data_IF_294871098142
#
_entry.id   IF_294871098142
#
_cell.length_a   1.000
_cell.length_b   1.000
_cell.length_c   1.000
_cell.angle_alpha   90.00
_cell.angle_beta   90.00
_cell.angle_gamma   90.00
#
_symmetry.space_group_name_H-M   'P 1'
#
loop_
_entity.id
_entity.type
_entity.pdbx_description
1 polymer ?
#
# COMPACT_ATOMS: atom_id res chain seq x y z
N UNK A 1 -36.21 33.65 -4.73
CA UNK A 1 -36.67 34.74 -5.38
C UNK A 1 -36.59 35.65 -4.38
N UNK A 2 -35.47 36.65 -4.81
CA UNK A 2 -34.70 37.34 -5.93
C UNK A 2 -33.34 38.26 -5.50
N UNK A 3 -32.35 37.94 -5.63
CA UNK A 3 -31.26 39.23 -6.04
C UNK A 3 -31.42 40.51 -4.99
N UNK A 4 -30.13 40.96 -4.25
CA UNK A 4 -29.29 42.02 -5.64
C UNK A 4 -27.89 41.62 -4.83
N UNK A 5 -27.19 41.31 -5.99
CA UNK A 5 -25.85 41.67 -6.11
C UNK A 5 -25.32 42.91 -6.18
N UNK A 6 -24.42 43.16 -6.26
CA UNK A 6 -23.32 44.30 -6.68
C UNK A 6 -22.79 45.56 -5.59
N UNK A 7 -21.86 45.84 -5.22
CA UNK A 7 -20.53 45.53 -6.36
C UNK A 7 -18.87 46.48 -6.00
N UNK A 8 -18.26 45.71 -5.88
CA UNK A 8 -16.82 46.50 -6.43
C UNK A 8 -15.98 47.26 -5.45
N UNK A 9 -14.97 47.69 -5.44
CA UNK A 9 -13.96 47.30 -6.41
C UNK A 9 -12.33 47.36 -5.93
N UNK A 10 -11.38 47.15 -6.24
CA UNK A 10 -10.62 46.82 -7.55
C UNK A 10 -8.87 46.16 -7.50
N UNK A 11 -9.16 45.46 -8.61
CA UNK A 11 -7.48 45.19 -9.16
C UNK A 11 -6.15 44.70 -8.74
N UNK A 12 -6.38 43.37 -8.95
CA UNK A 12 -5.01 42.57 -9.02
C UNK A 12 -5.36 41.32 -9.67
N UNK A 13 -4.97 41.17 -10.91
CA UNK A 13 -4.96 39.74 -11.82
C UNK A 13 -3.71 39.07 -10.64
N UNK A 14 -3.58 37.78 -10.02
CA UNK A 14 -3.45 36.83 -9.42
C UNK A 14 -4.43 35.83 -9.76
N UNK A 15 -3.76 35.00 -11.08
CA UNK A 15 -4.24 33.58 -10.90
C UNK A 15 -5.17 32.37 -10.28
N UNK A 16 -6.36 32.70 -10.14
CA UNK A 16 -7.33 31.52 -9.60
C UNK A 16 -7.19 30.19 -9.29
N UNK A 17 -5.22 29.94 -9.72
CA UNK A 17 -4.88 29.03 -9.06
C UNK A 17 -4.17 29.04 -7.73
N UNK A 18 -4.18 30.03 -7.45
CA UNK A 18 -3.48 30.24 -5.65
C UNK A 18 -4.69 29.75 -5.08
N UNK A 19 -5.47 30.60 -5.01
CA UNK A 19 -6.91 29.69 -3.77
C UNK A 19 -7.42 28.30 -3.81
N UNK A 20 -6.94 27.96 -5.43
CA UNK A 20 -7.15 26.87 -5.09
C UNK A 20 -5.96 25.47 -4.86
N UNK A 21 -5.06 26.17 -5.31
CA UNK A 21 -3.81 25.38 -4.42
C UNK A 21 -4.17 25.45 -2.78
N UNK A 22 -4.26 26.20 -2.55
CA UNK A 22 -4.57 26.66 -0.32
C UNK A 22 -6.01 26.05 -0.33
N UNK A 23 -6.93 25.76 -1.12
CA UNK A 23 -7.82 25.16 -0.56
C UNK A 23 -7.49 23.22 -0.69
N UNK A 24 -6.91 23.14 -1.85
CA UNK A 24 -6.19 21.97 -1.88
C UNK A 24 -5.28 21.58 -1.11
N UNK A 25 -4.54 22.26 -0.48
CA UNK A 25 -3.71 21.75 0.68
C UNK A 25 -4.12 21.83 1.70
N UNK A 26 -4.89 22.86 2.25
CA UNK A 26 -6.09 22.29 3.54
C UNK A 26 -6.70 21.70 3.64
N UNK A 27 -7.37 20.91 2.10
CA UNK A 27 -8.64 19.31 2.24
C UNK A 27 -7.24 18.67 2.38
N UNK A 28 -5.90 18.50 1.87
CA UNK A 28 -5.07 17.39 2.39
C UNK A 28 -4.44 17.34 3.64
N UNK A 29 -4.30 18.45 4.11
CA UNK A 29 -4.09 18.65 5.65
C UNK A 29 -5.38 17.80 6.95
N UNK A 30 -6.61 18.46 6.23
CA UNK A 30 -7.68 17.73 6.79
C UNK A 30 -7.66 15.91 6.74
N UNK A 31 -6.94 15.56 5.43
CA UNK A 31 -7.08 14.21 5.23
C UNK A 31 -5.65 13.41 5.77
N UNK A 32 -4.59 14.26 6.22
CA UNK A 32 -3.51 13.54 6.92
C UNK A 32 -4.39 13.24 8.05
N UNK A 33 -5.06 14.20 9.03
CA UNK A 33 -5.11 13.51 10.31
C UNK A 33 -6.65 12.95 10.32
N UNK A 34 -6.95 12.72 8.89
CA UNK A 34 -8.22 11.39 9.07
C UNK A 34 -7.87 10.01 8.85
N UNK A 35 -7.05 9.45 8.97
CA UNK A 35 -6.69 8.13 9.01
C UNK A 35 -7.24 7.12 9.29
N UNK A 36 -8.41 7.32 10.01
CA UNK A 36 -9.47 6.51 10.58
C UNK A 36 -10.86 6.49 9.77
N UNK A 37 -10.73 5.45 8.62
CA UNK A 37 -11.99 4.86 8.34
C UNK A 37 -12.89 3.94 8.78
N UNK A 38 -13.76 4.54 9.10
CA UNK A 38 -14.60 3.68 10.19
C UNK A 38 -15.97 2.93 9.50
N UNK A 39 -16.06 1.65 9.84
CA UNK A 39 -17.11 1.21 9.05
C UNK A 39 -17.83 0.61 9.82
N UNK A 40 -19.22 0.94 9.37
CA UNK A 40 -20.11 0.43 10.08
C UNK A 40 -21.12 -0.67 9.76
N UNK A 41 -21.32 -1.26 10.63
CA UNK A 41 -22.85 -2.79 10.59
C UNK A 41 -23.80 -2.22 10.55
N UNK A 42 -25.05 -3.06 9.59
CA UNK A 42 -26.50 -3.02 9.53
C UNK A 42 -27.19 -2.60 10.58
N UNK A 43 -26.65 -2.94 11.93
CA UNK A 43 -27.00 -2.05 12.79
C UNK A 43 -26.54 -0.68 13.40
N UNK A 44 -25.59 -0.12 12.49
CA UNK A 44 -25.07 1.42 12.70
C UNK A 44 -24.19 1.25 13.56
N UNK A 45 -23.49 -0.12 14.28
CA UNK A 45 -22.01 0.12 15.61
C UNK A 45 -20.94 0.10 14.61
N UNK A 46 -20.16 0.91 15.32
CA UNK A 46 -18.72 1.07 14.97
C UNK A 46 -18.22 -0.53 15.25
N UNK A 47 -17.55 -0.65 13.98
CA UNK A 47 -16.61 -1.75 13.75
C UNK A 47 -15.37 -1.65 13.95
N UNK A 48 -14.35 -1.71 15.38
CA UNK A 48 -13.18 -1.50 15.64
C UNK A 48 -12.51 -2.66 14.17
N UNK A 49 -11.40 -1.83 13.83
CA UNK A 49 -10.79 -3.29 13.12
C UNK A 49 -9.43 -3.37 14.13
N UNK A 50 -9.65 -4.56 14.81
CA UNK A 50 -8.76 -5.36 15.27
C UNK A 50 -7.60 -5.54 14.17
N UNK A 51 -6.54 -4.60 14.48
CA UNK A 51 -5.45 -4.89 13.38
C UNK A 51 -4.45 -6.33 13.28
N UNK A 52 -5.10 -7.02 12.39
CA UNK A 52 -4.73 -8.29 12.13
C UNK A 52 -5.04 -8.69 10.52
N UNK A 53 -4.74 -7.70 9.80
CA UNK A 53 -4.31 -8.00 8.55
C UNK A 53 -3.60 -8.65 7.95
N UNK A 54 -3.35 -10.45 8.85
CA UNK A 54 -2.41 -11.07 8.47
C UNK A 54 -2.62 -12.15 7.40
N UNK A 55 -2.84 -11.66 6.22
CA UNK A 55 -2.59 -12.38 4.74
C UNK A 55 -1.69 -12.04 4.07
N UNK A 56 -0.41 -12.29 3.90
CA UNK A 56 0.40 -11.66 2.91
C UNK A 56 0.98 -12.10 1.59
N UNK A 57 1.09 -13.78 1.88
CA UNK A 57 1.48 -13.93 0.20
C UNK A 57 1.11 -15.82 0.30
N UNK A 58 0.73 -16.27 -0.85
CA UNK A 58 0.22 -17.48 -0.99
C UNK A 58 1.83 -18.41 -1.34
N UNK A 59 1.72 -19.99 -0.95
CA UNK A 59 2.85 -20.65 -1.09
C UNK A 59 2.90 -20.67 -2.94
N UNK A 60 4.31 -20.60 -2.90
CA UNK A 60 4.38 -20.79 -4.96
C UNK A 60 4.47 -22.20 -5.20
N UNK A 61 4.45 -23.05 -4.59
CA UNK A 61 4.01 -24.57 -5.42
C UNK A 61 2.67 -24.54 -5.21
N UNK A 62 2.10 -24.37 -6.43
CA UNK A 62 1.06 -24.51 -6.68
C UNK A 62 -0.07 -25.76 -6.07
N UNK A 63 0.10 -27.00 -5.81
CA UNK A 63 -0.46 -28.24 -5.29
C UNK A 63 -0.49 -27.70 -3.57
N UNK A 64 0.06 -26.33 -3.20
CA UNK A 64 -0.15 -26.12 -1.84
C UNK A 64 -0.92 -24.88 -1.39
N UNK A 65 -1.39 -24.87 -0.55
CA UNK A 65 -2.78 -23.63 -0.25
C UNK A 65 -2.11 -23.05 1.11
N UNK A 66 -1.01 -22.79 1.47
CA UNK A 66 -0.58 -21.74 2.54
C UNK A 66 -0.31 -20.73 2.42
N UNK A 67 -0.78 -20.32 3.69
CA UNK A 67 -0.97 -18.56 3.43
C UNK A 67 0.14 -18.11 4.60
N UNK A 68 1.15 -17.26 3.90
CA UNK A 68 1.96 -16.58 5.56
C UNK A 68 1.27 -15.54 6.40
N UNK A 69 1.31 -16.18 7.49
CA UNK A 69 0.12 -15.61 8.54
C UNK A 69 1.50 -14.58 9.03
N UNK A 70 2.63 -14.92 9.11
CA UNK A 70 3.52 -13.88 10.03
C UNK A 70 4.50 -13.42 8.89
N UNK A 71 5.30 -12.30 9.31
CA UNK A 71 5.94 -11.64 8.28
C UNK A 71 7.30 -12.53 8.02
N UNK A 72 7.85 -13.00 7.22
CA UNK A 72 8.87 -13.62 6.84
C UNK A 72 8.56 -15.57 7.14
N UNK A 73 7.71 -15.65 7.49
CA UNK A 73 7.58 -17.15 7.80
C UNK A 73 7.61 -18.00 6.60
N UNK A 74 7.43 -17.50 5.49
CA UNK A 74 7.91 -18.00 4.45
C UNK A 74 9.37 -18.14 3.49
N UNK A 75 10.15 -19.26 3.13
CA UNK A 75 11.32 -18.91 2.54
C UNK A 75 11.53 -18.86 1.24
N UNK A 76 12.47 -17.50 0.88
CA UNK A 76 12.39 -16.91 -0.57
C UNK A 76 13.32 -17.66 -1.23
N UNK A 77 13.31 -18.13 -2.58
CA UNK A 77 13.98 -18.76 -3.38
C UNK A 77 15.40 -17.39 -2.99
N UNK A 78 16.65 -17.96 -3.01
CA UNK A 78 18.08 -17.44 -2.68
C UNK A 78 18.43 -17.09 -3.69
N UNK A 79 18.26 -17.57 -5.43
CA UNK A 79 18.28 -17.28 -6.71
C UNK A 79 17.94 -16.11 -6.79
N UNK A 80 16.50 -16.21 -6.99
CA UNK A 80 15.84 -15.00 -7.58
C UNK A 80 15.17 -14.23 -6.69
N UNK A 81 15.37 -14.52 -5.33
CA UNK A 81 14.24 -13.47 -4.50
C UNK A 81 13.00 -12.73 -4.63
N UNK A 82 11.99 -13.83 -5.41
CA UNK A 82 11.01 -13.84 -6.55
C UNK A 82 9.84 -14.73 -5.45
N UNK A 83 10.16 -16.20 -5.81
CA UNK A 83 9.31 -16.78 -5.23
C UNK A 83 9.26 -17.16 -4.06
N UNK A 84 8.11 -17.29 -3.30
CA UNK A 84 8.36 -18.09 -1.54
C UNK A 84 7.84 -19.01 -1.36
N UNK A 85 8.09 -19.86 -0.43
CA UNK A 85 7.77 -21.40 0.09
C UNK A 85 7.53 -21.33 1.41
N UNK A 86 5.91 -22.10 1.85
CA UNK A 86 5.98 -22.31 3.07
C UNK A 86 6.79 -23.19 4.04
N UNK A 87 7.78 -24.10 2.97
CA UNK A 87 8.91 -24.46 3.47
C UNK A 87 9.95 -25.37 2.44
N UNK A 88 10.76 -25.45 2.80
CA UNK A 88 12.06 -26.48 1.83
C UNK A 88 11.13 -27.50 1.36
N UNK A 89 10.45 -27.87 1.77
CA UNK A 89 9.14 -29.78 0.76
C UNK A 89 8.87 -28.57 -0.67
N UNK A 90 7.82 -27.81 -0.44
CA UNK A 90 7.11 -27.09 -1.30
C UNK A 90 8.26 -26.48 -2.34
N UNK A 91 9.46 -26.17 -1.86
CA UNK A 91 10.35 -25.51 -2.95
C UNK A 91 11.21 -26.69 -3.51
N UNK A 92 11.34 -27.76 -3.21
CA UNK A 92 12.18 -28.68 -3.85
C UNK A 92 10.94 -29.64 -4.89
N UNK A 93 9.79 -29.39 -4.19
CA UNK A 93 8.89 -30.31 -5.45
C UNK A 93 8.55 -29.38 -6.29
N UNK A 94 9.06 -27.85 -6.24
CA UNK A 94 8.75 -26.91 -6.69
C UNK A 94 9.40 -26.52 -8.07
N UNK A 95 10.46 -27.29 -7.68
CA UNK A 95 12.12 -26.74 -8.39
C UNK A 95 12.46 -27.33 -9.42
N UNK A 96 11.41 -28.84 -10.24
CA UNK A 96 11.78 -28.95 -11.98
C UNK A 96 11.05 -28.21 -12.74
N UNK A 97 10.21 -27.17 -12.01
CA UNK A 97 9.77 -26.14 -12.91
C UNK A 97 9.81 -24.73 -12.70
N UNK A 98 10.36 -24.50 -11.42
CA UNK A 98 11.07 -23.63 -10.64
C UNK A 98 12.42 -22.69 -11.82
N UNK A 99 12.98 -24.26 -11.93
CA UNK A 99 14.27 -23.94 -12.13
C UNK A 99 14.56 -23.44 -13.77
N UNK A 100 13.77 -23.88 -14.42
CA UNK A 100 13.08 -22.93 -16.10
C UNK A 100 13.15 -21.68 -16.36
N UNK A 101 12.70 -20.88 -15.06
CA UNK A 101 12.31 -19.44 -14.95
C UNK A 101 12.88 -19.04 -13.85
N UNK A 102 13.84 -19.43 -13.01
CA UNK A 102 14.52 -18.90 -12.32
C UNK A 102 15.38 -17.79 -12.60
N UNK A 103 16.07 -16.70 -12.26
CA UNK A 103 16.92 -15.46 -12.78
C UNK A 103 17.08 -15.10 -11.77
N UNK A 104 18.41 -14.85 -11.35
CA UNK A 104 19.11 -14.27 -10.54
C UNK A 104 18.63 -12.89 -10.41
N UNK A 105 18.28 -12.32 -9.21
CA UNK A 105 17.99 -10.96 -9.09
C UNK A 105 19.03 -10.08 -8.43
N UNK A 106 19.53 -9.06 -9.85
CA UNK A 106 20.45 -7.97 -9.54
C UNK A 106 20.16 -7.47 -8.64
N UNK A 107 21.74 -7.10 -6.93
CA UNK A 107 20.98 -6.76 -5.79
C UNK A 107 21.61 -5.33 -5.88
N UNK A 108 20.41 -4.83 -6.22
CA UNK A 108 20.44 -3.29 -5.40
C UNK A 108 21.22 -3.00 -4.82
N UNK A 109 22.65 -2.45 -4.90
CA UNK A 109 23.32 -1.98 -4.11
C UNK A 109 22.21 -1.11 -3.58
N UNK A 110 21.55 -0.97 -2.19
CA UNK A 110 20.68 -0.23 -1.42
C UNK A 110 22.06 0.53 -0.32
N UNK A 111 22.52 1.67 -0.78
CA UNK A 111 23.44 2.83 -0.65
C UNK A 111 22.14 2.93 1.07
N UNK A 112 23.16 2.50 2.20
CA UNK A 112 22.66 2.85 3.32
C UNK A 112 23.07 4.38 3.75
N UNK A 113 22.03 5.15 3.68
CA UNK A 113 22.31 6.57 4.49
C UNK A 113 22.91 6.49 5.18
N UNK A 114 24.26 6.99 5.11
CA UNK A 114 25.14 7.42 6.36
C UNK A 114 24.28 8.29 7.45
N UNK A 115 24.50 7.45 8.74
CA UNK A 115 24.01 7.98 10.02
C UNK A 115 24.66 8.72 10.30
N UNK A 116 24.08 10.37 10.60
CA UNK A 116 24.89 11.55 10.67
C UNK A 116 24.59 11.64 12.58
#
# INVERSE_FOLDING_TARGET
MVCTLSLACLCGKRSQAGAVLILILLCLSQLADATSTKYYNANGEVIEEEEEGGCYYECHYPPCSSLEREPREFSICGRCQAARYCGLFCQQRDWPLHKRHCRPRLRQHREKAPER
#
